data_IF_418683503949
#
_entry.id   IF_418683503949
#
_cell.length_a   1.000
_cell.length_b   1.000
_cell.length_c   1.000
_cell.angle_alpha   90.00
_cell.angle_beta   90.00
_cell.angle_gamma   90.00
#
_symmetry.space_group_name_H-M   'P 1'
#
loop_
_entity.id
_entity.type
_entity.pdbx_description
1 polymer ?
#
# COMPACT_ATOMS: atom_id res chain seq x y z
N UNK A 1 29.70 -62.91 3.95
CA UNK A 1 28.69 -61.44 3.51
C UNK A 1 28.75 -60.81 4.30
N UNK A 2 28.82 -59.69 3.16
CA UNK A 2 28.82 -58.24 4.42
C UNK A 2 27.66 -57.61 4.15
N UNK A 3 27.05 -56.84 4.94
CA UNK A 3 25.51 -56.18 4.77
C UNK A 3 26.24 -54.56 4.24
N UNK A 4 25.74 -53.97 3.56
CA UNK A 4 26.24 -52.48 3.52
C UNK A 4 24.90 -51.85 3.65
N UNK A 5 24.93 -51.29 4.83
CA UNK A 5 23.83 -50.22 4.87
C UNK A 5 24.04 -48.55 4.22
N UNK A 6 23.46 -49.11 3.22
CA UNK A 6 22.98 -47.61 2.60
C UNK A 6 21.97 -46.44 3.09
N UNK A 7 22.73 -45.84 4.31
CA UNK A 7 22.07 -44.44 4.92
C UNK A 7 21.81 -43.59 4.11
N UNK A 8 20.24 -43.41 3.32
CA UNK A 8 19.77 -42.67 2.45
C UNK A 8 19.73 -41.26 3.36
N UNK A 9 20.68 -40.48 3.28
CA UNK A 9 20.18 -38.85 3.93
C UNK A 9 18.85 -37.95 3.53
N UNK A 10 17.68 -38.16 3.80
CA UNK A 10 16.12 -37.36 3.24
C UNK A 10 16.75 -35.67 3.91
N UNK A 11 17.29 -34.92 2.97
CA UNK A 11 17.28 -33.53 2.97
C UNK A 11 15.52 -32.76 2.88
N UNK A 12 15.29 -32.85 3.74
CA UNK A 12 14.05 -32.04 4.69
C UNK A 12 14.13 -30.57 3.61
N UNK A 13 14.00 -30.45 2.67
CA UNK A 13 14.32 -29.03 1.96
C UNK A 13 12.46 -28.28 3.04
N UNK A 14 13.09 -27.83 3.73
CA UNK A 14 11.68 -26.75 4.71
C UNK A 14 11.35 -25.68 3.22
N UNK A 15 10.68 -25.50 2.93
CA UNK A 15 10.39 -24.21 1.53
C UNK A 15 10.18 -23.51 2.84
N UNK A 16 11.64 -22.30 2.86
CA UNK A 16 11.24 -20.88 3.06
C UNK A 16 10.12 -20.19 2.98
N UNK A 17 8.98 -19.99 2.86
CA UNK A 17 8.07 -19.18 2.53
C UNK A 17 8.56 -17.62 2.46
N UNK A 18 8.93 -17.26 1.41
CA UNK A 18 9.46 -15.86 1.55
C UNK A 18 7.82 -14.78 1.57
N UNK A 19 8.42 -13.40 2.26
CA UNK A 19 6.98 -12.89 2.44
C UNK A 19 7.06 -12.58 0.74
N UNK A 20 5.98 -12.68 0.20
CA UNK A 20 5.47 -12.47 -1.33
C UNK A 20 4.87 -10.61 -1.25
N UNK A 21 5.42 -9.93 -1.79
CA UNK A 21 4.15 -8.58 -1.44
C UNK A 21 3.39 -8.41 -3.09
N UNK A 22 2.57 -7.72 -2.64
CA UNK A 22 1.83 -7.82 -3.66
C UNK A 22 1.71 -6.62 -5.22
N UNK A 23 2.68 -5.70 -4.97
CA UNK A 23 3.82 -4.90 -6.13
C UNK A 23 4.90 -6.15 -6.90
N UNK A 24 4.90 -7.32 -6.43
CA UNK A 24 5.54 -8.32 -6.96
C UNK A 24 4.52 -9.03 -7.79
N UNK A 25 3.07 -9.22 -7.71
CA UNK A 25 2.13 -9.90 -8.36
C UNK A 25 1.72 -9.15 -10.01
N UNK A 26 1.30 -10.16 -10.79
CA UNK A 26 0.64 -9.69 -11.46
C UNK A 26 -1.03 -9.78 -11.13
N UNK A 27 -2.03 -8.55 -11.16
CA UNK A 27 -3.36 -8.60 -10.90
C UNK A 27 -4.18 -8.03 -12.30
N UNK A 28 -5.16 -8.61 -11.61
CA UNK A 28 -6.43 -8.64 -13.06
C UNK A 28 -6.93 -7.20 -12.37
N UNK A 29 -7.23 -6.34 -13.78
CA UNK A 29 -6.81 -5.21 -13.95
C UNK A 29 -6.99 -3.90 -14.56
N UNK A 30 -6.90 -2.85 -15.15
CA UNK A 30 -6.74 -2.06 -15.88
C UNK A 30 -5.83 -0.51 -15.44
N UNK A 31 -5.39 0.02 -16.65
CA UNK A 31 -5.27 1.58 -16.53
C UNK A 31 -5.44 2.07 -17.80
N UNK A 32 -5.24 3.45 -17.10
CA UNK A 32 -6.06 4.71 -17.99
C UNK A 32 -4.59 5.21 -18.24
N UNK A 33 -4.03 5.62 -19.05
CA UNK A 33 -3.08 6.56 -19.67
C UNK A 33 -3.63 8.31 -20.07
N UNK A 34 -2.43 8.30 -19.68
CA UNK A 34 -2.54 10.17 -20.13
C UNK A 34 -3.75 10.74 -21.33
N UNK A 35 -3.38 10.05 -22.32
CA UNK A 35 -4.28 9.91 -23.52
C UNK A 35 -5.64 10.02 -23.35
N UNK A 36 -5.98 9.41 -22.39
CA UNK A 36 -7.16 8.54 -22.00
C UNK A 36 -7.60 7.32 -22.78
N UNK A 37 -6.38 6.90 -23.16
CA UNK A 37 -6.36 4.72 -23.83
C UNK A 37 -6.50 4.39 -22.71
N UNK A 38 -7.61 2.98 -22.33
CA UNK A 38 -7.42 2.26 -21.22
C UNK A 38 -7.27 0.91 -21.54
N UNK A 39 -5.72 0.41 -20.60
CA UNK A 39 -5.55 -1.39 -21.01
C UNK A 39 -6.26 -1.62 -20.01
N UNK A 40 -6.78 -2.99 -20.31
CA UNK A 40 -7.24 -4.19 -19.79
C UNK A 40 -6.66 -5.56 -20.05
N UNK A 41 -6.43 -6.19 -18.60
CA UNK A 41 -5.63 -7.29 -18.63
C UNK A 41 -4.75 -7.53 -17.23
N UNK A 42 -3.57 -7.77 -17.25
CA UNK A 42 -2.58 -8.11 -15.77
C UNK A 42 -2.09 -6.84 -15.99
N UNK A 43 -1.84 -6.43 -14.75
CA UNK A 43 -1.26 -5.15 -13.98
C UNK A 43 -0.44 -5.50 -13.13
N UNK A 44 0.81 -5.30 -13.10
CA UNK A 44 1.71 -4.78 -12.56
C UNK A 44 2.68 -3.68 -11.68
N UNK A 45 2.43 -3.30 -10.59
CA UNK A 45 2.73 -1.89 -10.21
C UNK A 45 3.87 -2.18 -9.45
N UNK A 46 4.66 -0.68 -9.15
CA UNK A 46 5.79 -0.51 -8.47
C UNK A 46 5.98 0.80 -7.75
N UNK A 47 5.11 0.87 -7.04
CA UNK A 47 5.32 2.38 -6.19
C UNK A 47 6.44 3.06 -5.78
N UNK A 48 7.59 1.92 -5.73
CA UNK A 48 9.05 2.98 -5.35
C UNK A 48 9.86 3.33 -6.66
N UNK A 49 9.41 2.76 -7.55
CA UNK A 49 10.43 3.42 -8.54
C UNK A 49 9.07 4.05 -9.67
N UNK A 50 7.87 4.43 -9.31
CA UNK A 50 6.56 4.89 -9.72
C UNK A 50 6.65 3.83 -11.51
N UNK A 51 6.11 2.76 -11.53
CA UNK A 51 6.32 2.15 -12.58
C UNK A 51 4.86 1.12 -12.62
N UNK A 52 4.12 1.05 -13.85
CA UNK A 52 3.15 0.37 -14.34
C UNK A 52 3.55 -0.81 -15.33
N UNK A 53 3.16 -1.90 -15.21
CA UNK A 53 3.67 -3.16 -16.36
C UNK A 53 1.90 -3.53 -16.79
N UNK A 54 1.42 -3.12 -18.01
CA UNK A 54 0.67 -4.10 -18.63
C UNK A 54 0.85 -4.64 -19.38
N UNK A 55 0.20 -6.68 -19.31
CA UNK A 55 0.10 -7.14 -20.18
C UNK A 55 -1.12 -7.17 -20.74
N UNK A 56 -1.14 -7.40 -21.98
CA UNK A 56 -2.49 -8.03 -22.69
C UNK A 56 -2.47 -8.52 -23.81
N UNK A 57 -2.96 -9.96 -23.75
CA UNK A 57 -2.70 -11.17 -24.38
C UNK A 57 -0.92 -11.24 -24.44
N UNK A 58 -0.61 -11.32 -25.27
CA UNK A 58 1.09 -11.56 -25.60
C UNK A 58 1.94 -10.24 -25.17
N UNK A 59 1.00 -9.00 -25.51
CA UNK A 59 1.70 -7.61 -25.20
C UNK A 59 2.34 -7.29 -24.05
N UNK A 60 3.87 -6.88 -23.49
CA UNK A 60 4.17 -6.03 -22.83
C UNK A 60 4.28 -5.00 -23.01
N UNK A 61 3.79 -4.26 -22.33
CA UNK A 61 3.88 -2.41 -22.08
C UNK A 61 4.57 -1.97 -20.80
N UNK A 62 5.42 -1.20 -20.45
CA UNK A 62 5.91 -0.43 -19.26
C UNK A 62 5.45 1.37 -19.05
N UNK A 63 5.02 1.61 -18.29
CA UNK A 63 4.57 3.00 -18.17
C UNK A 63 5.27 3.46 -16.53
N UNK A 64 5.71 4.61 -16.95
CA UNK A 64 6.00 5.45 -15.58
C UNK A 64 4.66 6.79 -14.79
N UNK A 65 4.32 6.88 -14.07
CA UNK A 65 3.77 7.76 -13.36
C UNK A 65 3.11 8.87 -14.50
N UNK A 66 4.37 9.39 -15.39
CA UNK A 66 4.20 10.44 -16.26
C UNK A 66 2.99 10.44 -17.15
N UNK A 67 2.80 8.77 -17.70
CA UNK A 67 1.85 8.23 -18.51
C UNK A 67 0.56 8.07 -18.31
N UNK A 68 0.51 7.64 -17.30
CA UNK A 68 -0.11 7.25 -16.32
C UNK A 68 -1.24 8.20 -15.94
N UNK A 69 -2.78 8.04 -16.03
CA UNK A 69 -3.75 9.09 -15.09
C UNK A 69 -4.23 8.10 -13.71
N UNK A 70 -4.66 6.82 -13.94
CA UNK A 70 -5.23 5.97 -12.89
C UNK A 70 -4.79 4.43 -13.55
N UNK A 71 -4.83 3.96 -12.20
CA UNK A 71 -4.80 2.20 -12.23
C UNK A 71 -6.15 1.69 -11.13
N UNK A 72 -6.51 0.33 -12.07
CA UNK A 72 -7.52 -0.10 -10.66
C UNK A 72 -6.77 -1.77 -10.36
N UNK A 73 -6.86 -2.27 -9.87
CA UNK A 73 -6.36 -3.85 -9.41
C UNK A 73 -7.13 -4.84 -8.92
N UNK A 74 -7.50 -6.18 -8.93
CA UNK A 74 -7.99 -6.66 -8.18
C UNK A 74 -6.41 -7.27 -7.39
N UNK A 75 -6.65 -6.98 -5.96
CA UNK A 75 -5.46 -7.65 -5.41
C UNK A 75 -5.93 -9.43 -4.79
N UNK A 76 -5.05 -9.97 -5.02
CA UNK A 76 -5.51 -11.58 -4.49
C UNK A 76 -4.85 -11.89 -3.39
N UNK A 77 -4.52 -11.15 -2.84
CA UNK A 77 -3.48 -11.47 -1.60
C UNK A 77 -4.33 -11.07 -0.37
N UNK A 78 -4.98 -9.80 -0.50
CA UNK A 78 -5.94 -9.35 0.64
C UNK A 78 -7.49 -9.09 -0.02
N UNK A 79 -7.62 -10.07 -1.22
CA UNK A 79 -9.14 -10.00 -1.97
C UNK A 79 -9.65 -8.73 -1.97
N UNK A 80 -9.14 -7.44 -2.16
CA UNK A 80 -9.57 -6.09 -2.56
C UNK A 80 -9.77 -5.73 -4.00
N UNK A 81 -10.75 -4.15 -4.11
CA UNK A 81 -10.02 -3.50 -5.01
C UNK A 81 -9.32 -2.39 -5.13
N UNK A 82 -8.09 -2.15 -5.59
CA UNK A 82 -7.14 -1.34 -5.29
C UNK A 82 -7.36 0.16 -6.77
N UNK A 83 -7.38 1.12 -6.07
CA UNK A 83 -7.45 2.03 -6.96
C UNK A 83 -5.92 3.23 -6.74
N UNK A 84 -5.10 3.22 -7.43
CA UNK A 84 -4.09 4.06 -7.39
C UNK A 84 -4.44 5.45 -8.66
N UNK A 85 -3.53 6.37 -8.09
CA UNK A 85 -3.50 7.89 -9.01
C UNK A 85 -2.00 8.44 -9.33
N UNK A 86 -1.82 8.68 -10.44
CA UNK A 86 -0.78 9.72 -10.52
C UNK A 86 -0.91 11.12 -9.88
N UNK A 87 -0.20 11.16 -9.17
CA UNK A 87 -0.79 12.57 -8.53
C UNK A 87 0.86 13.90 -8.61
N UNK A 88 0.91 14.47 -8.99
CA UNK A 88 1.65 15.74 -8.94
C UNK A 88 2.71 15.74 -7.50
N UNK A 89 3.26 15.29 -7.07
CA UNK A 89 4.36 15.54 -5.46
C UNK A 89 5.60 16.03 -5.52
N UNK A 90 5.88 16.59 -4.66
CA UNK A 90 7.04 17.07 -4.45
C UNK A 90 7.91 15.59 -3.42
N UNK A 91 9.09 15.58 -3.86
CA UNK A 91 10.08 14.38 -3.14
C UNK A 91 10.93 15.13 -2.73
N UNK A 92 11.71 16.30 -3.51
CA UNK A 92 12.54 16.98 -2.70
C UNK A 92 13.01 18.49 -3.93
N UNK A 93 12.49 19.18 -3.35
CA UNK A 93 12.49 21.28 -4.07
C UNK A 93 11.64 21.78 -4.21
N UNK A 94 11.32 22.38 -5.51
CA UNK A 94 10.28 22.73 -6.17
C UNK A 94 9.45 22.20 -7.43
N UNK A 95 10.17 21.31 -7.68
CA UNK A 95 9.06 20.69 -8.84
C UNK A 95 8.86 19.35 -8.62
N UNK A 96 7.18 19.56 -8.65
CA UNK A 96 6.49 18.36 -9.09
C UNK A 96 6.53 17.54 -10.02
N UNK A 97 6.92 16.09 -9.46
CA UNK A 97 6.77 15.02 -10.58
C UNK A 97 5.44 14.36 -10.42
N UNK A 98 4.76 13.81 -11.33
CA UNK A 98 4.05 12.74 -11.22
C UNK A 98 4.55 11.22 -10.34
N UNK A 99 3.60 10.65 -9.69
CA UNK A 99 3.91 9.56 -8.10
C UNK A 99 2.68 9.16 -8.42
N UNK A 100 2.86 8.05 -7.73
CA UNK A 100 1.79 6.84 -8.03
C UNK A 100 1.18 6.94 -6.88
N UNK A 101 0.12 7.51 -6.04
CA UNK A 101 -0.35 6.92 -4.67
C UNK A 101 -2.00 5.89 -4.76
N UNK A 102 -2.07 5.16 -3.59
CA UNK A 102 -2.88 4.48 -3.50
C UNK A 102 -4.36 5.41 -2.87
N UNK A 103 -5.40 5.43 -3.13
CA UNK A 103 -6.13 5.89 -2.90
C UNK A 103 -7.08 5.26 -1.79
N UNK A 104 -7.10 5.13 -0.54
CA UNK A 104 -7.77 4.53 0.67
C UNK A 104 -8.92 5.20 1.15
N UNK A 105 -8.85 6.46 0.66
CA UNK A 105 -10.68 7.05 0.91
C UNK A 105 -10.88 8.20 1.25
N UNK A 106 -11.67 9.29 0.54
CA UNK A 106 -12.20 10.67 0.35
C UNK A 106 -13.23 10.87 0.47
N UNK A 107 -12.84 12.27 1.15
CA UNK A 107 -13.96 12.48 2.28
C UNK A 107 -13.57 14.09 2.79
N UNK A 108 -14.17 14.54 3.70
CA UNK A 108 -13.54 15.46 4.10
C UNK A 108 -12.04 15.38 4.72
N UNK A 109 -11.21 13.81 4.94
CA UNK A 109 -9.82 13.87 4.91
C UNK A 109 -10.09 12.83 3.28
N UNK A 110 -8.88 13.26 2.55
CA UNK A 110 -8.46 12.32 1.55
C UNK A 110 -7.36 11.65 1.71
N UNK A 111 -7.60 10.54 2.28
CA UNK A 111 -6.25 9.69 2.32
C UNK A 111 -5.59 9.16 1.74
N UNK A 112 -4.45 9.44 1.17
CA UNK A 112 -3.61 8.74 0.27
C UNK A 112 -2.73 7.50 0.75
N UNK A 113 -2.60 6.87 0.10
CA UNK A 113 -0.88 5.40 0.74
C UNK A 113 0.30 5.40 -0.30
N UNK A 114 1.54 4.95 -0.18
CA UNK A 114 2.52 4.70 -0.46
C UNK A 114 3.09 3.71 -0.12
N UNK A 115 3.36 2.40 -0.78
CA UNK A 115 3.90 1.27 -0.51
C UNK A 115 5.78 1.47 -0.26
N UNK A 116 6.32 0.99 0.70
CA UNK A 116 7.83 1.31 0.94
C UNK A 116 8.65 0.15 1.45
N UNK A 117 9.71 -0.30 1.21
CA UNK A 117 10.62 -1.73 1.75
C UNK A 117 11.87 -0.77 2.52
N UNK A 118 11.46 -0.88 3.97
CA UNK A 118 12.19 -1.04 4.99
C UNK A 118 13.04 -2.13 5.91
N UNK A 119 14.33 -1.66 6.10
CA UNK A 119 15.12 -2.61 7.12
C UNK A 119 14.18 -2.14 8.61
N UNK A 120 13.90 -3.08 9.61
CA UNK A 120 13.39 -3.30 10.61
C UNK A 120 14.20 -3.99 11.16
N UNK A 121 14.66 -3.78 12.54
CA UNK A 121 15.69 -4.14 12.94
C UNK A 121 14.40 -4.50 14.91
N UNK A 122 14.66 -6.10 14.70
CA UNK A 122 14.07 -6.75 15.93
C UNK A 122 15.26 -7.18 16.95
N UNK A 123 15.00 -6.57 18.29
CA UNK A 123 15.73 -7.38 19.50
C UNK A 123 14.89 -7.98 19.96
N UNK A 124 15.31 -9.43 20.29
CA UNK A 124 14.33 -10.25 20.99
C UNK A 124 15.35 -10.23 22.44
N UNK A 125 14.12 -10.43 23.30
CA UNK A 125 14.93 -10.58 24.85
C UNK A 125 15.10 -11.53 25.00
N UNK A 126 14.97 -13.22 24.59
CA UNK A 126 15.17 -14.52 24.18
C UNK A 126 16.47 -14.50 23.68
N UNK A 127 16.72 -14.14 22.92
CA UNK A 127 18.03 -14.11 21.62
C UNK A 127 19.16 -12.88 22.02
N UNK A 128 20.07 -13.28 22.14
CA UNK A 128 21.49 -12.71 22.27
C UNK A 128 21.63 -11.40 20.74
N UNK A 129 20.80 -11.85 19.67
CA UNK A 129 20.88 -11.42 18.86
C UNK A 129 19.83 -10.28 17.99
N UNK A 130 20.31 -9.59 17.48
CA UNK A 130 19.63 -8.37 16.98
C UNK A 130 19.90 -8.75 15.61
N UNK A 131 18.31 -9.12 15.06
CA UNK A 131 18.22 -8.95 13.27
C UNK A 131 17.39 -7.99 12.54
N UNK A 132 18.02 -7.96 11.59
CA UNK A 132 16.88 -7.00 10.61
C UNK A 132 16.24 -7.88 9.59
N UNK A 133 14.84 -7.33 9.27
CA UNK A 133 14.17 -7.66 8.35
C UNK A 133 14.13 -6.61 7.34
N UNK A 134 13.86 -6.84 6.14
CA UNK A 134 13.06 -6.19 4.98
C UNK A 134 11.38 -6.01 5.04
N UNK A 135 10.81 -5.26 5.49
CA UNK A 135 9.77 -5.26 5.71
C UNK A 135 8.75 -4.17 5.02
N UNK A 136 7.78 -4.78 4.57
CA UNK A 136 6.50 -3.68 3.57
C UNK A 136 5.93 -2.70 4.35
N UNK A 137 6.46 -1.05 4.47
CA UNK A 137 5.51 -0.69 5.24
C UNK A 137 4.75 0.61 4.14
N UNK A 138 3.47 1.07 5.18
CA UNK A 138 2.93 1.94 4.28
C UNK A 138 3.26 3.34 4.74
N UNK A 139 3.37 4.36 3.87
CA UNK A 139 3.44 6.03 4.10
C UNK A 139 2.06 6.34 4.10
N UNK A 140 1.65 7.46 4.40
CA UNK A 140 0.69 8.16 3.94
C UNK A 140 0.31 9.30 3.80
N UNK A 141 -0.56 9.71 3.00
CA UNK A 141 -0.43 11.54 2.40
C UNK A 141 -1.80 11.99 2.80
N UNK A 142 -2.17 12.88 2.97
CA UNK A 142 -3.23 13.94 2.98
C UNK A 142 -3.52 14.03 1.63
N UNK A 143 -4.36 14.60 0.91
CA UNK A 143 -4.70 15.17 0.00
C UNK A 143 -5.35 16.56 0.54
N UNK A 144 -5.16 17.45 0.20
CA UNK A 144 -5.79 19.19 0.69
C UNK A 144 -6.83 19.54 -0.36
N UNK A 145 -7.64 19.97 -0.34
CA UNK A 145 -8.65 21.14 -1.24
C UNK A 145 -7.80 21.71 -2.13
N UNK A 146 -6.64 22.22 -1.50
CA UNK A 146 -5.75 23.41 -2.63
C UNK A 146 -4.97 22.29 -3.53
N UNK A 147 -5.13 21.03 -3.31
CA UNK A 147 -4.48 19.60 -4.57
C UNK A 147 -2.84 19.94 -3.63
N UNK A 148 -2.31 20.40 -2.40
CA UNK A 148 -1.45 20.28 -1.81
C UNK A 148 -1.84 18.34 -1.40
N UNK A 149 -0.21 17.75 -1.63
CA UNK A 149 -0.41 16.82 -0.59
C UNK A 149 1.04 16.91 0.53
N UNK A 150 0.52 16.36 1.79
CA UNK A 150 1.48 16.27 2.70
C UNK A 150 1.64 14.90 3.44
N UNK A 151 2.61 14.84 3.74
CA UNK A 151 2.86 12.97 3.89
C UNK A 151 2.51 13.32 5.65
N UNK A 152 2.16 12.28 5.80
CA UNK A 152 1.94 12.29 7.46
C UNK A 152 2.73 11.41 7.82
N UNK A 153 3.09 11.92 8.95
CA UNK A 153 4.78 11.09 9.71
C UNK A 153 4.03 11.15 11.55
N UNK A 154 2.74 11.49 11.43
CA UNK A 154 2.31 11.69 13.13
C UNK A 154 2.38 10.11 13.19
N UNK A 155 1.73 10.04 14.45
CA UNK A 155 1.08 8.48 15.00
C UNK A 155 -0.22 8.51 15.60
N UNK A 156 -1.32 8.03 16.12
CA UNK A 156 -2.17 7.24 16.52
C UNK A 156 -2.94 8.87 17.19
N UNK A 157 -2.28 9.53 18.05
CA UNK A 157 -2.27 11.19 18.60
C UNK A 157 -2.80 11.97 17.50
N UNK A 158 -1.98 12.15 16.35
CA UNK A 158 -1.86 13.16 15.55
C UNK A 158 -3.27 12.76 14.59
N UNK A 159 -3.81 11.28 14.27
CA UNK A 159 -4.94 11.34 13.72
C UNK A 159 -6.06 12.10 13.99
N UNK A 160 -6.31 11.66 15.78
CA UNK A 160 -7.00 12.26 16.45
C UNK A 160 -7.16 13.55 16.11
N UNK A 161 -5.89 14.27 16.59
CA UNK A 161 -5.99 15.76 16.21
C UNK A 161 -6.78 16.63 15.11
N UNK A 162 -6.32 15.68 13.87
CA UNK A 162 -6.67 15.89 12.65
C UNK A 162 -8.24 15.89 12.42
N UNK A 163 -9.04 14.85 13.39
CA UNK A 163 -10.18 14.90 13.46
C UNK A 163 -10.64 15.56 14.24
N UNK A 164 -10.30 16.37 15.23
CA UNK A 164 -10.54 17.82 16.00
C UNK A 164 -11.59 16.93 17.16
N UNK A 165 -13.22 17.94 16.62
CA UNK A 165 -14.41 17.55 17.31
C UNK A 165 -15.30 16.45 16.74
N UNK A 166 -14.65 15.94 16.22
CA UNK A 166 -15.13 14.44 15.95
C UNK A 166 -14.35 13.06 16.34
N UNK A 167 -12.94 13.29 17.16
CA UNK A 167 -12.29 12.33 17.89
C UNK A 167 -12.80 11.27 18.61
N UNK A 168 -13.78 11.76 19.70
CA UNK A 168 -14.33 11.27 20.34
C UNK A 168 -15.42 9.85 19.85
N UNK A 169 -15.67 10.16 19.34
CA UNK A 169 -16.60 9.25 18.15
C UNK A 169 -16.21 8.45 17.49
N UNK A 170 -14.68 9.37 16.68
CA UNK A 170 -14.18 7.67 15.86
C UNK A 170 -13.38 6.98 16.89
N UNK A 171 -12.74 7.82 18.01
CA UNK A 171 -12.38 6.53 19.14
C UNK A 171 -13.10 5.30 19.49
N UNK A 172 -14.46 5.87 19.37
CA UNK A 172 -15.75 5.15 20.34
C UNK A 172 -15.67 3.69 19.12
N UNK A 173 -15.50 4.44 17.46
CA UNK A 173 -16.13 2.99 16.46
C UNK A 173 -15.16 2.71 16.12
N UNK A 174 -13.74 3.50 16.91
CA UNK A 174 -12.61 2.33 16.65
C UNK A 174 -12.60 1.01 17.40
N UNK A 175 -12.30 1.60 19.09
CA UNK A 175 -12.53 0.42 19.73
C UNK A 175 -13.86 -0.29 19.47
N UNK A 176 -15.11 0.03 19.36
CA UNK A 176 -16.31 -1.12 18.97
C UNK A 176 -15.37 -2.32 18.22
N UNK A 177 -15.20 -1.79 16.91
CA UNK A 177 -14.92 -2.25 15.97
C UNK A 177 -13.76 -3.56 16.02
N UNK A 178 -12.78 -2.92 17.17
CA UNK A 178 -11.07 -3.63 17.63
C UNK A 178 -10.41 -3.17 16.30
N UNK A 179 -10.16 -1.72 16.22
CA UNK A 179 -9.60 -1.10 14.59
C UNK A 179 -8.18 -0.55 15.50
N UNK A 180 -7.32 -0.91 14.99
CA UNK A 180 -6.32 -0.37 14.33
C UNK A 180 -5.56 0.89 13.70
N UNK A 181 -5.37 1.99 14.32
CA UNK A 181 -4.44 3.18 13.53
C UNK A 181 -3.35 2.69 12.70
N UNK A 182 -2.71 1.96 13.17
CA UNK A 182 -1.30 1.66 12.62
C UNK A 182 -1.30 0.26 11.66
N UNK A 183 -2.53 -0.39 11.39
CA UNK A 183 -2.72 -1.30 10.09
C UNK A 183 -3.58 -0.36 9.17
N UNK A 184 -3.18 -0.67 7.82
CA UNK A 184 -3.67 -0.02 6.85
C UNK A 184 -5.23 0.09 6.56
N UNK A 185 -5.85 -1.21 6.10
CA UNK A 185 -7.34 -1.43 5.76
C UNK A 185 -8.18 -0.64 7.28
N UNK A 186 -8.08 -1.43 7.89
CA UNK A 186 -8.56 -0.85 9.59
C UNK A 186 -8.42 1.25 9.85
N UNK A 187 -7.16 1.60 9.35
CA UNK A 187 -7.00 2.82 9.37
C UNK A 187 -7.70 3.86 8.19
N UNK A 188 -8.05 2.88 7.01
CA UNK A 188 -8.92 3.15 6.23
C UNK A 188 -10.69 2.94 6.75
N UNK A 189 -10.91 2.11 7.26
CA UNK A 189 -12.08 1.66 7.77
C UNK A 189 -11.92 3.74 9.04
N UNK A 190 -11.40 3.66 9.86
CA UNK A 190 -11.59 4.91 10.41
C UNK A 190 -11.66 6.18 9.98
N UNK A 191 -10.99 6.17 8.57
CA UNK A 191 -11.23 7.54 7.98
C UNK A 191 -12.64 7.73 6.96
N UNK A 192 -12.32 5.86 6.95
CA UNK A 192 -14.56 6.06 6.06
C UNK A 192 -15.57 6.65 6.95
N UNK A 193 -15.37 6.10 8.27
CA UNK A 193 -16.07 6.63 9.26
C UNK A 193 -16.02 8.40 9.66
N UNK A 194 -15.18 8.76 9.64
CA UNK A 194 -14.86 9.93 10.39
C UNK A 194 -15.47 10.71 9.03
N UNK A 195 -14.78 10.29 7.31
CA UNK A 195 -15.76 11.20 6.58
C UNK A 195 -17.34 10.79 6.40
N UNK A 196 -18.01 10.04 6.81
CA UNK A 196 -19.51 9.50 6.63
C UNK A 196 -19.97 10.57 8.03
N UNK A 197 -19.01 11.72 9.13
CA UNK A 197 -19.86 12.45 9.75
C UNK A 197 -20.07 13.43 9.15
N UNK A 198 -19.77 13.83 7.67
CA UNK A 198 -19.76 14.93 7.07
C UNK A 198 -20.63 14.93 5.99
N UNK A 199 -21.73 16.02 5.34
CA UNK A 199 -22.33 15.77 3.87
C UNK A 199 -21.12 15.72 3.29
N UNK A 200 -21.84 14.85 1.93
CA UNK A 200 -21.47 14.26 0.75
C UNK A 200 -21.03 15.63 0.24
N UNK A 201 -19.76 16.21 -0.28
CA UNK A 201 -19.26 17.27 -0.96
C UNK A 201 -20.30 17.34 -2.81
N UNK A 202 -20.88 17.52 -3.30
CA UNK A 202 -21.33 17.73 -4.88
C UNK A 202 -20.75 18.54 -5.44
#
# INVERSE_FOLDING_TARGET
MRVVFFISTLLLVSAVQAQEFAFELWHDGKAVLENGDTLRGNVKYDMQTDLVQVQVGDRFESYSARKLLFLEIFDKTVKRYRRMYSLPYNTSGEYRAPVIFELLEEGKITLLCREALEYRTYSSVYNYYNYSKLTLIYRYFLLKEDGSIDEFLGKRGDWLDLMNDRKEEVQKFAKANRLDFDEKYDLSRIVAYYNSLFPVRR
#
